data_IF_674913129857
#
_entry.id   IF_674913129857
#
_cell.length_a   1.000
_cell.length_b   1.000
_cell.length_c   1.000
_cell.angle_alpha   90.00
_cell.angle_beta   90.00
_cell.angle_gamma   90.00
#
_symmetry.space_group_name_H-M   'P 1'
#
loop_
_entity.id
_entity.type
_entity.pdbx_description
1 polymer ?
#
# COMPACT_ATOMS: atom_id res chain seq x y z
N UNK A 1 -27.54 -23.89 -0.78
CA UNK A 1 -26.09 -23.89 -1.46
C UNK A 1 -25.51 -22.73 -1.29
N UNK A 2 -24.91 -22.40 -0.68
CA UNK A 2 -23.97 -21.10 -0.66
C UNK A 2 -22.89 -20.98 -2.17
N UNK A 3 -23.75 -19.92 -2.83
CA UNK A 3 -22.59 -20.30 -4.24
C UNK A 3 -21.27 -19.58 -3.19
N UNK A 4 -20.01 -20.35 -3.65
CA UNK A 4 -18.63 -20.39 -3.10
C UNK A 4 -18.59 -18.19 -3.65
N UNK A 5 -18.68 -17.77 -2.58
CA UNK A 5 -18.24 -16.09 -2.88
C UNK A 5 -17.09 -15.59 -3.27
N UNK A 6 -16.03 -16.53 -3.35
CA UNK A 6 -15.11 -16.59 -4.10
C UNK A 6 -14.56 -17.40 -5.07
N UNK A 7 -14.29 -16.83 -6.45
CA UNK A 7 -14.02 -17.67 -8.05
C UNK A 7 -12.51 -18.39 -7.91
N UNK A 8 -12.79 -19.44 -7.96
CA UNK A 8 -11.26 -20.18 -7.58
C UNK A 8 -10.57 -19.77 -8.60
N UNK A 9 -10.93 -19.75 -9.89
CA UNK A 9 -9.61 -18.66 -10.44
C UNK A 9 -8.94 -17.51 -10.54
N UNK A 10 -9.92 -17.06 -9.15
CA UNK A 10 -9.08 -15.64 -8.68
C UNK A 10 -7.91 -15.75 -7.57
N UNK A 11 -8.26 -17.10 -6.74
CA UNK A 11 -7.69 -17.77 -5.78
C UNK A 11 -6.04 -18.22 -6.38
N UNK A 12 -6.47 -18.89 -7.34
CA UNK A 12 -5.52 -19.96 -8.17
C UNK A 12 -4.16 -18.65 -8.40
N UNK A 13 -4.63 -17.40 -9.23
CA UNK A 13 -4.18 -16.33 -9.73
C UNK A 13 -3.17 -15.58 -8.58
N UNK A 14 -3.35 -15.99 -7.32
CA UNK A 14 -3.19 -14.99 -5.68
C UNK A 14 -2.03 -16.23 -5.22
N UNK A 15 -2.39 -17.48 -4.66
CA UNK A 15 -1.97 -18.47 -4.27
C UNK A 15 -0.63 -18.30 -4.77
N UNK A 16 -0.97 -19.20 -6.07
CA UNK A 16 0.33 -19.75 -6.88
C UNK A 16 1.68 -18.54 -6.82
N UNK A 17 1.61 -16.98 -6.18
CA UNK A 17 2.95 -16.37 -6.48
C UNK A 17 3.90 -16.49 -5.09
N UNK A 18 5.18 -16.38 -5.53
CA UNK A 18 6.27 -16.78 -4.96
C UNK A 18 6.53 -15.30 -4.05
N UNK A 19 6.98 -15.37 -3.10
CA UNK A 19 7.68 -14.28 -1.78
C UNK A 19 8.66 -13.22 -2.18
N UNK A 20 8.42 -12.16 -2.42
CA UNK A 20 9.25 -11.04 -2.97
C UNK A 20 10.54 -11.09 -1.83
N UNK A 21 11.50 -10.92 -2.37
CA UNK A 21 12.79 -10.70 -1.66
C UNK A 21 13.39 -9.39 -2.20
N UNK A 22 14.09 -8.68 -1.26
CA UNK A 22 14.68 -7.70 -1.58
C UNK A 22 16.26 -7.95 -1.52
N UNK A 23 16.99 -7.74 -2.28
CA UNK A 23 18.80 -8.43 -2.22
C UNK A 23 19.45 -7.07 -1.83
N UNK A 24 18.89 -5.92 -2.08
CA UNK A 24 19.68 -4.31 -1.53
C UNK A 24 19.13 -3.34 -1.15
N UNK A 25 19.22 -2.70 -0.04
CA UNK A 25 17.87 -1.58 0.15
C UNK A 25 16.90 -2.03 0.92
N UNK A 26 15.93 -1.57 1.03
CA UNK A 26 14.78 -1.79 1.68
C UNK A 26 13.35 -1.31 0.53
N UNK A 27 12.39 -2.41 1.45
CA UNK A 27 11.10 -2.28 0.80
C UNK A 27 10.04 -1.66 1.73
N UNK A 28 9.60 0.00 1.50
CA UNK A 28 8.11 0.26 2.53
C UNK A 28 7.13 -0.41 2.19
N UNK A 29 6.72 -1.01 3.05
CA UNK A 29 5.17 -1.75 3.44
C UNK A 29 4.12 -0.89 3.74
N UNK A 30 2.98 -0.34 3.31
CA UNK A 30 1.69 -0.67 3.86
C UNK A 30 0.73 -2.18 4.27
N UNK A 31 1.01 -2.39 5.16
CA UNK A 31 -0.43 -3.46 5.37
C UNK A 31 -1.61 -2.46 5.74
N UNK A 32 -2.68 -2.95 4.83
CA UNK A 32 -3.81 -2.24 4.84
C UNK A 32 -5.20 -3.36 5.28
N UNK A 33 -6.32 -3.02 5.65
CA UNK A 33 -7.56 -3.83 5.53
C UNK A 33 -8.66 -3.59 4.59
N UNK A 34 -9.71 -4.01 4.42
CA UNK A 34 -10.58 -4.15 3.26
C UNK A 34 -11.12 -2.51 3.78
N UNK A 35 -11.72 -1.62 2.85
CA UNK A 35 -12.44 -0.63 3.00
C UNK A 35 -13.32 -0.38 3.79
N UNK A 36 -13.61 0.53 4.68
CA UNK A 36 -14.29 0.70 5.91
C UNK A 36 -14.58 2.30 5.57
N UNK A 37 -15.30 3.06 6.44
CA UNK A 37 -16.03 4.76 6.38
C UNK A 37 -14.64 5.10 7.06
N UNK A 38 -14.11 6.47 6.83
CA UNK A 38 -13.79 7.06 7.56
C UNK A 38 -14.84 7.40 9.22
N UNK A 39 -13.62 7.01 10.08
CA UNK A 39 -14.24 7.49 11.71
C UNK A 39 -14.72 8.98 12.00
N UNK A 40 -15.60 9.98 11.04
CA UNK A 40 -15.45 11.54 10.89
C UNK A 40 -16.23 12.05 12.73
N UNK A 41 -16.48 11.22 13.31
CA UNK A 41 -16.28 11.44 15.03
C UNK A 41 -15.41 11.56 15.53
N UNK A 42 -14.50 10.39 15.41
CA UNK A 42 -13.22 10.30 16.05
C UNK A 42 -11.84 11.29 15.77
N UNK A 43 -11.99 11.38 13.86
CA UNK A 43 -11.82 12.68 13.22
C UNK A 43 -12.02 13.50 12.38
N UNK A 44 -12.82 14.63 12.94
CA UNK A 44 -13.53 15.66 12.37
C UNK A 44 -12.57 16.16 11.07
N UNK A 45 -11.44 16.51 11.41
CA UNK A 45 -11.00 17.35 10.39
C UNK A 45 -10.02 16.41 9.47
N UNK A 46 -10.12 15.10 9.17
CA UNK A 46 -9.43 14.23 8.44
C UNK A 46 -11.01 14.23 7.17
N UNK A 47 -10.27 14.38 5.86
CA UNK A 47 -11.10 14.59 4.97
C UNK A 47 -11.28 13.46 4.48
N UNK A 48 -10.85 12.13 4.80
CA UNK A 48 -11.03 10.97 3.90
C UNK A 48 -12.41 10.80 3.93
N UNK A 49 -12.73 9.87 2.78
CA UNK A 49 -14.10 9.44 3.20
C UNK A 49 -13.99 8.12 3.62
N UNK A 50 -12.79 7.46 2.89
CA UNK A 50 -12.48 5.97 3.19
C UNK A 50 -11.33 6.15 3.59
N UNK A 51 -11.25 4.45 4.70
CA UNK A 51 -10.16 3.94 5.27
C UNK A 51 -9.86 2.30 4.21
N UNK A 52 -8.66 2.15 4.17
CA UNK A 52 -8.58 0.61 3.61
C UNK A 52 -8.32 0.44 1.93
N UNK A 53 -8.46 -0.58 1.98
CA UNK A 53 -8.23 -0.85 0.36
C UNK A 53 -9.51 -1.27 -0.18
N UNK A 54 -10.24 -0.92 -1.65
CA UNK A 54 -11.41 -1.83 -2.19
C UNK A 54 -10.93 -1.49 -3.71
N UNK A 55 -11.42 -2.54 -4.40
CA UNK A 55 -11.17 -2.25 -6.21
C UNK A 55 -11.39 -1.42 -7.09
N UNK A 56 -12.54 -0.83 -6.03
CA UNK A 56 -13.37 0.31 -6.57
C UNK A 56 -13.03 1.59 -6.22
N UNK A 57 -12.33 2.07 -5.58
CA UNK A 57 -11.53 3.20 -5.33
C UNK A 57 -11.15 3.81 -6.46
N UNK A 58 -11.63 5.10 -6.35
CA UNK A 58 -11.06 5.91 -7.20
C UNK A 58 -9.53 6.14 -7.16
N UNK A 59 -8.87 6.70 -8.05
CA UNK A 59 -7.37 7.30 -7.65
C UNK A 59 -6.86 7.71 -7.02
N UNK A 60 -7.72 9.04 -6.75
CA UNK A 60 -7.96 9.89 -5.12
C UNK A 60 -8.47 9.59 -4.18
N UNK A 61 -9.56 8.67 -3.84
CA UNK A 61 -9.29 7.94 -2.97
C UNK A 61 -8.76 6.55 -2.61
N UNK A 62 -7.93 6.21 -3.66
CA UNK A 62 -6.71 5.17 -2.88
C UNK A 62 -5.56 5.92 -2.49
N UNK A 63 -5.08 7.36 -3.16
CA UNK A 63 -4.06 8.06 -2.80
C UNK A 63 -4.57 7.98 -0.99
N UNK A 64 -5.79 9.09 -1.42
CA UNK A 64 -6.10 9.55 0.38
C UNK A 64 -5.89 8.52 1.50
N UNK A 65 -6.77 6.95 1.18
CA UNK A 65 -6.45 6.09 2.17
C UNK A 65 -5.59 5.48 2.48
N UNK A 66 -4.60 5.24 1.26
CA UNK A 66 -2.97 5.05 1.50
C UNK A 66 -2.00 5.57 1.82
N UNK A 67 -1.85 6.86 1.48
CA UNK A 67 -0.54 7.98 2.05
C UNK A 67 -0.60 9.02 3.04
N UNK A 68 -1.85 8.59 3.81
CA UNK A 68 -2.10 9.14 5.20
C UNK A 68 -2.94 8.30 5.99
N UNK A 69 -2.90 8.56 7.20
CA UNK A 69 -1.88 8.63 8.13
C UNK A 69 -0.95 8.10 8.98
N UNK A 70 0.14 7.71 8.28
CA UNK A 70 0.74 6.85 8.96
C UNK A 70 1.97 6.92 10.29
N UNK A 71 1.86 6.31 11.33
CA UNK A 71 2.89 6.06 11.92
C UNK A 71 4.36 5.70 11.33
N UNK A 72 5.54 5.70 11.27
CA UNK A 72 6.28 5.59 10.65
C UNK A 72 7.56 6.12 10.89
N UNK A 73 8.98 5.97 10.23
CA UNK A 73 9.90 6.79 10.01
C UNK A 73 10.20 7.39 8.75
N UNK A 74 9.83 8.87 8.90
CA UNK A 74 9.66 9.52 7.35
C UNK A 74 10.70 9.59 6.59
N UNK A 75 11.86 9.46 7.20
CA UNK A 75 13.50 9.15 6.31
C UNK A 75 13.31 7.85 5.60
N UNK A 76 12.72 6.91 6.11
CA UNK A 76 13.11 5.45 5.81
C UNK A 76 11.93 5.56 4.32
N UNK A 77 11.34 6.06 4.78
CA UNK A 77 9.88 6.26 3.74
C UNK A 77 10.06 6.53 2.18
N UNK A 78 10.88 7.90 2.55
CA UNK A 78 11.39 8.54 1.14
C UNK A 78 12.67 8.17 0.67
N UNK A 79 13.65 7.87 1.78
CA UNK A 79 15.03 7.33 1.20
C UNK A 79 14.62 6.00 0.03
N UNK A 80 13.53 5.38 0.65
CA UNK A 80 13.20 3.86 0.20
C UNK A 80 12.86 4.01 -1.51
N UNK A 81 12.20 4.97 -1.66
CA UNK A 81 11.22 5.57 -2.84
C UNK A 81 9.93 4.97 -3.02
N UNK A 82 9.80 3.61 -2.85
CA UNK A 82 8.92 2.59 -3.16
C UNK A 82 8.07 2.10 -1.80
N UNK A 83 6.58 2.44 -2.07
CA UNK A 83 5.82 2.30 -1.52
C UNK A 83 5.24 1.25 -1.57
N UNK A 84 4.75 0.07 -1.29
CA UNK A 84 3.74 -1.29 -1.49
C UNK A 84 2.75 -0.83 -0.81
N UNK A 85 1.67 -0.86 -0.99
CA UNK A 85 0.48 -0.96 -0.56
C UNK A 85 0.20 -2.78 -0.35
N UNK A 86 -0.43 -3.14 0.73
CA UNK A 86 -1.07 -4.62 0.94
C UNK A 86 -2.70 -4.71 1.40
N UNK A 87 -3.22 -5.66 1.32
CA UNK A 87 -4.18 -6.38 1.60
C UNK A 87 -3.72 -7.99 2.52
N UNK A 88 -3.19 -8.27 3.36
CA UNK A 88 -2.90 -9.02 3.73
C UNK A 88 -1.43 -9.26 3.56
N UNK A 89 -0.97 -9.89 2.42
CA UNK A 89 0.21 -10.39 1.71
C UNK A 89 0.67 -9.61 0.20
N UNK A 90 -0.81 -9.53 -0.20
CA UNK A 90 -1.33 -9.18 -1.46
C UNK A 90 -0.82 -7.95 -2.10
N UNK A 91 0.28 -7.36 -2.81
CA UNK A 91 -0.07 -6.13 -3.13
C UNK A 91 -0.98 -5.44 -4.16
N UNK A 92 -1.23 -4.36 -4.21
CA UNK A 92 -2.77 -4.03 -4.53
C UNK A 92 -2.79 -2.44 -4.68
N UNK A 93 -1.66 -1.63 -4.65
CA UNK A 93 -1.13 -0.64 -4.82
C UNK A 93 0.62 -0.56 -5.22
N UNK A 94 1.29 0.23 -6.02
CA UNK A 94 2.62 0.81 -5.59
C UNK A 94 2.50 2.32 -6.00
N UNK A 95 3.26 2.88 -5.20
CA UNK A 95 3.62 4.13 -5.12
C UNK A 95 4.95 4.13 -5.21
N UNK A 96 5.41 5.42 -6.24
CA UNK A 96 6.70 6.08 -5.81
C UNK A 96 6.52 7.16 -4.96
N UNK A 97 6.97 7.36 -3.56
CA UNK A 97 7.19 8.67 -2.94
C UNK A 97 8.14 9.61 -3.44
N UNK A 98 7.95 10.92 -3.40
CA UNK A 98 8.74 11.89 -3.93
C UNK A 98 8.97 12.85 -2.64
N UNK A 99 8.28 12.29 -1.13
CA UNK A 99 8.42 12.91 -0.34
C UNK A 99 7.57 13.16 0.94
N UNK A 100 7.78 14.14 1.97
CA UNK A 100 6.10 14.25 3.14
C UNK A 100 5.92 15.23 2.72
N UNK A 101 4.24 15.14 2.56
CA UNK A 101 3.40 15.97 2.34
C UNK A 101 3.11 16.78 3.89
N UNK A 102 2.72 16.18 4.69
CA UNK A 102 2.37 16.84 5.77
C UNK A 102 2.79 15.60 7.00
N UNK A 103 2.96 16.29 8.64
CA UNK A 103 2.82 15.75 9.43
C UNK A 103 1.99 16.19 10.58
N UNK A 104 1.40 15.19 11.56
CA UNK A 104 0.47 15.60 12.72
C UNK A 104 0.68 14.98 13.60
N UNK A 105 0.71 15.53 14.90
CA UNK A 105 0.35 14.87 16.12
C UNK A 105 -0.47 14.87 17.17
N UNK A 106 -1.46 13.96 17.24
CA UNK A 106 -3.06 14.07 17.63
C UNK A 106 -3.02 14.10 19.46
N UNK A 107 -3.68 15.19 20.09
CA UNK A 107 -3.84 15.26 21.09
C UNK A 107 -3.36 14.21 22.51
N UNK A 108 -3.72 12.73 21.86
CA UNK A 108 -4.03 11.55 22.73
C UNK A 108 -2.61 10.86 22.17
N UNK A 109 -1.75 11.31 21.16
CA UNK A 109 -0.73 10.54 20.66
C UNK A 109 0.77 10.92 20.75
N UNK A 110 1.95 10.47 21.43
CA UNK A 110 3.05 11.11 21.59
C UNK A 110 3.93 11.00 20.09
N UNK A 111 3.56 10.06 19.13
CA UNK A 111 4.35 10.04 17.94
C UNK A 111 3.85 10.65 16.74
N UNK A 112 4.06 11.74 16.15
CA UNK A 112 3.83 12.06 14.77
C UNK A 112 3.10 10.86 13.72
N UNK A 113 2.05 11.41 12.79
CA UNK A 113 1.44 10.75 11.85
C UNK A 113 2.32 11.49 10.68
N UNK A 114 2.67 10.61 9.41
CA UNK A 114 2.90 11.39 8.51
C UNK A 114 1.63 11.15 7.50
N UNK A 115 1.69 11.85 6.15
CA UNK A 115 1.33 12.55 5.10
C UNK A 115 2.35 12.20 4.31
N UNK A 116 2.08 11.45 3.01
CA UNK A 116 3.46 11.03 2.16
C UNK A 116 3.33 11.47 0.35
N UNK A 117 3.73 12.66 0.15
CA UNK A 117 3.22 13.44 -1.66
C UNK A 117 4.12 11.62 -2.50
N UNK A 118 3.09 11.19 -3.58
CA UNK A 118 2.98 10.44 -3.93
C UNK A 118 2.86 10.20 -5.57
N UNK A 119 3.31 9.22 -6.59
CA UNK A 119 2.85 8.90 -8.04
C UNK A 119 2.72 7.19 -7.92
N UNK A 120 1.20 7.60 -8.10
CA UNK A 120 0.89 5.91 -8.42
C UNK A 120 1.91 5.25 -9.75
N UNK A 121 2.23 4.04 -9.11
CA UNK A 121 2.73 3.20 -10.43
C UNK A 121 2.04 2.14 -10.82
N UNK A 122 1.29 1.37 -9.81
CA UNK A 122 0.40 0.47 -10.33
C UNK A 122 -0.78 0.27 -9.52
N UNK A 123 -1.96 -0.41 -9.51
CA UNK A 123 -2.92 -0.74 -8.72
C UNK A 123 -3.71 -1.95 -9.41
N UNK A 124 -4.66 -2.63 -8.08
CA UNK A 124 -5.74 -3.76 -8.43
C UNK A 124 -7.34 -2.74 -8.90
N UNK A 125 -7.64 -3.34 -9.70
CA UNK A 125 -9.42 -3.03 -10.17
C UNK A 125 -10.12 -4.26 -10.28
N UNK A 126 -11.18 -3.95 -10.14
CA UNK A 126 -12.11 -4.77 -10.63
C UNK A 126 -11.79 -6.44 -11.14
N UNK A 127 -12.05 -7.86 -11.23
CA UNK A 127 -11.72 -8.66 -11.99
C UNK A 127 -10.20 -8.93 -11.33
N UNK A 128 -9.61 -8.13 -10.59
CA UNK A 128 -8.17 -9.03 -10.26
C UNK A 128 -7.09 -8.16 -11.36
N UNK A 129 -7.64 -7.32 -11.79
CA UNK A 129 -6.72 -6.40 -13.30
C UNK A 129 -6.01 -5.65 -12.47
N UNK A 130 -4.45 -5.28 -13.27
CA UNK A 130 -3.02 -4.69 -12.95
C UNK A 130 -2.70 -3.70 -13.76
N UNK A 131 -3.81 -2.33 -13.63
CA UNK A 131 -2.90 -1.28 -14.12
C UNK A 131 -1.60 -0.58 -14.02
N UNK A 132 -0.85 -0.36 -14.65
CA UNK A 132 0.18 1.04 -15.04
C UNK A 132 0.13 1.92 -15.81
N UNK A 133 -0.11 3.35 -14.81
CA UNK A 133 0.36 4.47 -15.52
C UNK A 133 1.08 4.60 -16.69
N UNK A 134 0.66 5.01 -17.85
CA UNK A 134 1.21 5.09 -19.13
C UNK A 134 2.68 6.09 -18.88
N UNK A 135 2.48 6.95 -18.47
CA UNK A 135 3.68 8.10 -18.18
C UNK A 135 4.76 7.57 -17.07
N UNK A 136 4.26 6.45 -16.23
CA UNK A 136 5.28 5.72 -15.70
C UNK A 136 6.71 5.18 -16.61
N UNK A 137 8.05 5.72 -16.29
CA UNK A 137 9.03 5.29 -16.37
C UNK A 137 9.74 4.24 -16.42
N UNK A 138 10.32 3.77 -17.42
CA UNK A 138 10.12 2.37 -18.13
C UNK A 138 11.02 1.30 -16.19
N UNK A 139 12.17 1.77 -16.00
CA UNK A 139 12.20 1.14 -14.90
C UNK A 139 11.51 1.17 -13.08
N UNK A 140 10.62 2.32 -13.29
CA UNK A 140 9.80 1.96 -12.73
C UNK A 140 8.65 0.99 -12.60
N UNK A 141 8.27 1.00 -14.00
CA UNK A 141 7.35 0.28 -14.50
C UNK A 141 7.94 -1.23 -13.96
N UNK A 142 8.91 -1.89 -14.58
CA UNK A 142 9.40 -2.78 -14.35
C UNK A 142 9.57 -3.32 -12.30
N UNK A 143 9.94 -2.48 -11.78
CA UNK A 143 10.49 -2.22 -10.60
C UNK A 143 8.44 -2.92 -10.05
N UNK A 144 7.56 -1.83 -10.41
CA UNK A 144 5.97 -1.74 -10.16
C UNK A 144 5.99 -3.43 -10.48
N UNK A 145 6.14 -3.84 -11.73
CA UNK A 145 5.53 -5.00 -11.89
C UNK A 145 5.94 -6.37 -11.12
N UNK A 146 7.74 -6.07 -10.93
CA UNK A 146 7.78 -7.35 -10.03
C UNK A 146 6.76 -7.55 -8.74
N UNK A 147 7.09 -6.12 -8.45
CA UNK A 147 6.32 -6.43 -6.38
C UNK A 147 4.71 -6.94 -6.83
N UNK A 148 3.93 -6.12 -8.00
CA UNK A 148 2.36 -6.42 -8.17
C UNK A 148 2.40 -8.02 -8.35
N UNK A 149 3.57 -8.73 -8.96
CA UNK A 149 3.69 -9.85 -9.09
C UNK A 149 4.12 -10.85 -7.91
N UNK A 150 4.50 -10.61 -6.74
CA UNK A 150 4.74 -11.31 -5.43
C UNK A 150 3.89 -11.20 -4.15
N UNK A 151 4.08 -12.18 -3.74
CA UNK A 151 3.63 -12.02 -1.87
C UNK A 151 4.36 -11.35 -0.93
N UNK A 152 4.26 -10.27 -0.29
CA UNK A 152 5.14 -9.65 0.62
C UNK A 152 4.42 -9.86 1.71
N UNK A 153 5.71 -10.27 2.55
CA UNK A 153 5.83 -10.97 4.12
C UNK A 153 6.37 -9.69 4.77
N UNK A 154 5.95 -9.00 5.84
CA UNK A 154 6.97 -7.73 6.59
C UNK A 154 5.88 -7.71 8.06
N UNK A 155 6.97 -8.14 8.75
CA UNK A 155 6.57 -7.69 10.05
C UNK A 155 7.19 -6.25 10.78
N UNK A 156 5.62 -6.00 11.31
CA UNK A 156 5.72 -4.91 11.85
C UNK A 156 4.80 -4.69 12.79
N UNK A 157 5.21 -3.51 14.35
CA UNK A 157 3.96 -3.34 14.67
C UNK A 157 2.95 -1.67 14.68
N UNK A 158 3.16 -1.91 13.53
CA UNK A 158 2.30 -1.09 12.38
C UNK A 158 1.62 -1.26 11.58
N UNK A 159 1.12 -0.48 10.55
CA UNK A 159 0.53 -1.07 9.68
C UNK A 159 1.62 -0.95 8.70
N UNK A 160 2.67 0.20 8.96
CA UNK A 160 4.13 0.76 8.26
C UNK A 160 4.54 -0.39 8.60
N UNK A 161 5.55 -1.36 7.61
CA UNK A 161 6.56 -2.13 8.13
C UNK A 161 7.35 -1.84 6.54
N UNK A 162 8.69 -2.54 6.97
CA UNK A 162 9.88 -2.25 5.97
C UNK A 162 10.62 -3.97 5.75
N UNK A 163 10.66 -4.19 4.58
CA UNK A 163 10.71 -5.22 3.93
C UNK A 163 12.45 -5.39 3.75
N UNK A 164 13.26 -6.10 4.35
CA UNK A 164 14.37 -5.76 4.42
C UNK A 164 15.17 -6.86 3.79
N UNK A 165 16.72 -6.91 3.53
CA UNK A 165 17.04 -8.17 2.74
C UNK A 165 16.73 -9.47 3.58
N UNK A 166 16.80 -10.63 2.87
CA UNK A 166 16.78 -11.71 3.49
C UNK A 166 18.27 -12.12 4.49
N UNK A 167 18.11 -11.63 5.70
CA UNK A 167 19.21 -12.87 6.52
C UNK A 167 18.83 -14.24 6.38
N UNK A 168 19.79 -14.97 5.40
CA UNK A 168 19.68 -16.54 5.69
C UNK A 168 19.32 -16.76 6.83
#
# INVERSE_FOLDING_TARGET
MLGLPIRADAVDKISGRERLQVLDGELTVLRTDARATADRDKYPSDPRTWMGFHVQHTDEELEAASLRWWRSDPHRVVDNELFAVTVATFPVAVYRIVGTAASITRADEDTPRHHYAGQLLARVHPGLEITFPQDTPGHLRTLAKQIMNHRIVVTSGGPVGYLEPGTD
#
